data_IF_237562334503
#
_entry.id   IF_237562334503
#
_cell.length_a   1.000
_cell.length_b   1.000
_cell.length_c   1.000
_cell.angle_alpha   90.00
_cell.angle_beta   90.00
_cell.angle_gamma   90.00
#
_symmetry.space_group_name_H-M   'P 1'
#
loop_
_entity.id
_entity.type
_entity.pdbx_description
1 polymer ?
#
# COMPACT_ATOMS: atom_id res chain seq x y z
N UNK A 1 19.93 8.36 -6.00
CA UNK A 1 18.61 8.70 -5.25
C UNK A 1 18.29 7.91 -4.12
N UNK A 2 18.75 8.09 -3.00
CA UNK A 2 18.03 7.24 -1.80
C UNK A 2 16.58 6.66 -1.98
N UNK A 3 16.45 5.50 -1.31
CA UNK A 3 14.99 5.47 -1.36
C UNK A 3 13.89 6.49 -0.64
N UNK A 4 14.56 6.77 0.95
CA UNK A 4 13.84 8.21 1.50
C UNK A 4 13.38 9.61 0.61
N UNK A 5 14.20 9.26 -0.61
CA UNK A 5 14.13 10.95 -1.41
C UNK A 5 13.18 10.38 -2.60
N UNK A 6 13.43 9.16 -2.94
CA UNK A 6 12.12 8.61 -3.97
C UNK A 6 10.62 9.04 -3.06
N UNK A 7 10.83 8.28 -2.22
CA UNK A 7 9.14 8.56 -0.85
C UNK A 7 8.92 9.80 -0.71
N UNK A 8 9.81 11.06 -0.34
CA UNK A 8 9.66 12.26 -0.45
C UNK A 8 8.53 12.64 -1.78
N UNK A 9 9.26 12.73 -2.82
CA UNK A 9 8.78 12.79 -3.76
C UNK A 9 7.57 12.08 -3.94
N UNK A 10 7.12 10.99 -3.93
CA UNK A 10 6.20 10.11 -4.16
C UNK A 10 5.09 11.16 -3.19
N UNK A 11 5.49 11.46 -1.95
CA UNK A 11 4.85 12.31 -0.91
C UNK A 11 4.21 13.41 -1.33
N UNK A 12 5.16 14.26 -1.66
CA UNK A 12 4.94 15.57 -2.87
C UNK A 12 3.74 15.64 -3.63
N UNK A 13 4.25 14.81 -4.28
CA UNK A 13 3.11 14.03 -5.26
C UNK A 13 1.78 13.95 -5.79
N UNK A 14 1.74 12.84 -4.30
CA UNK A 14 0.45 12.52 -3.60
C UNK A 14 -0.02 14.10 -2.82
N UNK A 15 0.03 14.66 -2.42
CA UNK A 15 -0.27 15.62 -1.05
C UNK A 15 -0.83 16.85 -2.63
N UNK A 16 -0.17 16.97 -3.35
CA UNK A 16 -0.63 17.98 -4.56
C UNK A 16 -1.40 17.65 -4.99
N UNK A 17 -2.31 16.33 -4.91
CA UNK A 17 -3.52 15.84 -5.76
C UNK A 17 -4.49 15.81 -4.51
N UNK A 18 -4.01 15.32 -3.07
CA UNK A 18 -5.04 15.42 -2.22
C UNK A 18 -5.38 16.94 -1.43
N UNK A 19 -4.58 17.84 -1.93
CA UNK A 19 -4.66 19.23 -1.11
C UNK A 19 -5.94 19.87 -1.32
N UNK A 20 -6.80 20.60 -0.35
CA UNK A 20 -7.80 22.07 -0.65
C UNK A 20 -7.34 22.97 -1.43
N UNK A 21 -7.96 23.54 -1.81
CA UNK A 21 -7.60 25.05 -2.57
C UNK A 21 -6.67 25.81 -1.39
N UNK A 22 -6.55 25.48 -0.49
CA UNK A 22 -6.01 25.99 0.85
C UNK A 22 -4.56 25.51 0.85
N UNK A 23 -4.58 24.02 0.13
CA UNK A 23 -3.22 23.79 0.44
C UNK A 23 -3.13 22.84 1.38
N UNK A 24 -4.43 22.48 1.84
CA UNK A 24 -4.20 21.39 3.14
C UNK A 24 -4.33 19.91 2.91
N UNK A 25 -3.89 19.13 3.49
CA UNK A 25 -4.04 17.69 2.80
C UNK A 25 -4.92 16.72 4.62
N UNK A 26 -6.28 16.10 4.10
CA UNK A 26 -6.71 15.63 5.34
C UNK A 26 -6.20 14.13 5.74
N UNK A 27 -5.53 13.97 6.56
CA UNK A 27 -4.46 12.96 7.24
C UNK A 27 -4.96 11.41 6.95
N UNK A 28 -6.52 11.26 7.49
CA UNK A 28 -6.74 9.76 6.82
C UNK A 28 -7.20 9.25 6.04
N UNK A 29 -7.60 10.35 4.56
CA UNK A 29 -7.21 10.24 3.34
C UNK A 29 -5.77 9.85 2.56
N UNK A 30 -5.08 10.62 3.01
CA UNK A 30 -3.51 10.46 2.65
C UNK A 30 -3.02 8.70 3.34
N UNK A 31 -3.09 8.91 4.37
CA UNK A 31 -2.76 7.51 5.17
C UNK A 31 -3.49 6.10 4.44
N UNK A 32 -4.56 6.20 3.77
CA UNK A 32 -5.96 5.92 3.43
C UNK A 32 -5.11 5.05 2.12
N UNK A 33 -5.02 6.15 1.24
CA UNK A 33 -4.57 6.41 -0.10
C UNK A 33 -2.81 5.34 -0.29
N UNK A 34 -1.98 5.85 0.43
CA UNK A 34 -0.78 5.58 0.89
C UNK A 34 -1.16 4.25 1.19
N UNK A 35 -1.70 3.38 2.05
CA UNK A 35 -1.90 1.70 2.38
C UNK A 35 -1.89 0.96 1.48
N UNK A 36 -3.05 1.66 0.70
CA UNK A 36 -3.39 0.88 -0.59
C UNK A 36 -2.24 0.91 -1.85
N UNK A 37 -1.83 1.97 -2.01
CA UNK A 37 -0.69 2.32 -3.18
C UNK A 37 0.75 1.18 -2.57
N UNK A 38 0.83 1.17 -1.32
CA UNK A 38 2.04 0.54 -0.39
C UNK A 38 1.87 -1.09 -0.87
N UNK A 39 0.55 -1.79 -0.75
CA UNK A 39 -0.29 -2.99 -0.65
C UNK A 39 0.30 -3.57 -1.94
N UNK A 40 -0.41 -2.50 -3.34
CA UNK A 40 -0.54 -2.21 -4.23
C UNK A 40 1.09 -2.60 -5.10
N UNK A 41 2.30 -1.65 -4.67
CA UNK A 41 3.10 -1.95 -4.68
C UNK A 41 3.88 -2.82 -4.44
N UNK A 42 3.77 -3.68 -3.82
CA UNK A 42 3.95 -5.46 -3.35
C UNK A 42 3.70 -6.06 -4.35
N UNK A 43 2.93 -6.33 -4.89
CA UNK A 43 2.28 -6.99 -5.42
C UNK A 43 2.82 -6.91 -7.35
N UNK A 44 3.44 -5.51 -7.43
CA UNK A 44 3.94 -5.01 -8.76
C UNK A 44 5.14 -5.60 -8.67
N UNK A 45 6.06 -5.25 -7.38
CA UNK A 45 7.49 -5.55 -7.00
C UNK A 45 7.66 -7.25 -7.06
N UNK A 46 6.48 -8.28 -6.98
CA UNK A 46 6.43 -9.19 -7.33
C UNK A 46 6.34 -9.79 -8.79
N UNK A 47 5.63 -8.93 -9.58
CA UNK A 47 5.76 -9.07 -10.82
C UNK A 47 6.92 -9.13 -11.52
N UNK A 48 7.42 -7.59 -11.47
CA UNK A 48 8.85 -7.48 -11.75
C UNK A 48 9.96 -8.13 -11.46
N UNK A 49 9.72 -8.97 -9.78
CA UNK A 49 10.92 -9.78 -9.94
C UNK A 49 10.44 -11.10 -10.54
N UNK A 50 9.26 -11.48 -10.94
CA UNK A 50 8.92 -12.11 -12.02
C UNK A 50 9.24 -12.37 -13.12
N UNK A 51 9.12 -11.03 -14.16
CA UNK A 51 9.98 -10.86 -15.38
C UNK A 51 11.65 -10.65 -15.03
N UNK A 52 12.02 -10.74 -14.24
CA UNK A 52 13.78 -10.60 -13.95
C UNK A 52 14.40 -11.93 -13.53
N UNK A 53 13.20 -12.76 -14.20
CA UNK A 53 13.67 -13.99 -13.40
C UNK A 53 13.95 -14.47 -11.74
N UNK A 54 14.10 -13.75 -10.83
CA UNK A 54 14.36 -14.16 -9.51
C UNK A 54 13.07 -14.87 -8.83
N UNK A 55 12.18 -15.29 -9.01
CA UNK A 55 10.93 -16.01 -8.34
C UNK A 55 10.08 -16.68 -9.31
N UNK A 56 10.18 -17.93 -9.48
CA UNK A 56 9.18 -18.85 -10.20
C UNK A 56 7.87 -18.07 -9.84
N UNK A 57 7.34 -17.95 -11.61
CA UNK A 57 5.95 -17.31 -12.13
C UNK A 57 4.40 -18.20 -11.27
N UNK A 58 4.70 -19.83 -11.59
CA UNK A 58 4.36 -20.65 -10.65
C UNK A 58 4.55 -20.06 -8.80
N UNK A 59 2.96 -19.83 -8.90
CA UNK A 59 2.77 -19.72 -7.62
C UNK A 59 3.10 -18.33 -6.51
N UNK A 60 3.87 -17.58 -7.24
CA UNK A 60 4.03 -16.12 -7.22
C UNK A 60 2.98 -15.49 -6.66
N UNK A 61 1.77 -15.31 -7.18
CA UNK A 61 0.59 -14.49 -6.84
C UNK A 61 -0.16 -15.74 -7.40
N UNK A 62 -1.05 -15.66 -6.01
CA UNK A 62 -2.39 -16.77 -5.69
C UNK A 62 -3.48 -15.89 -6.27
N UNK A 63 -4.32 -16.12 -7.45
CA UNK A 63 -5.34 -15.42 -7.87
C UNK A 63 -6.56 -15.91 -7.48
N UNK A 64 -7.35 -15.23 -7.04
CA UNK A 64 -8.91 -15.54 -6.04
C UNK A 64 -9.74 -14.70 -6.85
N UNK A 65 -10.66 -15.76 -7.48
CA UNK A 65 -12.21 -14.98 -8.11
C UNK A 65 -13.18 -14.63 -7.05
N UNK A 66 -13.54 -13.70 -6.90
CA UNK A 66 -14.68 -13.45 -5.80
C UNK A 66 -16.20 -13.48 -6.17
N UNK A 67 -17.35 -13.56 -5.49
CA UNK A 67 -18.60 -13.44 -5.84
C UNK A 67 -18.75 -12.05 -6.21
N UNK A 68 -18.09 -10.82 -5.97
CA UNK A 68 -18.38 -10.08 -7.14
C UNK A 68 -17.54 -9.48 -8.53
N UNK A 69 -17.07 -10.75 -8.68
CA UNK A 69 -16.44 -10.26 -9.92
C UNK A 69 -15.18 -10.17 -10.07
N UNK A 70 -14.58 -10.28 -9.22
CA UNK A 70 -13.34 -8.94 -8.82
C UNK A 70 -12.10 -10.20 -8.60
N UNK A 71 -11.28 -9.80 -9.42
CA UNK A 71 -9.88 -10.74 -9.38
C UNK A 71 -9.06 -10.20 -8.02
N UNK A 72 -8.68 -11.18 -7.28
CA UNK A 72 -7.40 -10.60 -5.78
C UNK A 72 -6.55 -11.18 -5.95
N UNK A 73 -5.47 -10.94 -5.22
CA UNK A 73 -4.00 -11.86 -5.15
C UNK A 73 -3.70 -11.96 -3.97
N UNK A 74 -3.35 -12.97 -3.74
CA UNK A 74 -2.74 -13.67 -2.48
C UNK A 74 -1.24 -14.55 -2.50
N UNK A 75 -0.18 -14.58 -1.57
CA UNK A 75 0.31 -15.40 -1.23
C UNK A 75 2.08 -14.77 -0.54
N UNK A 76 2.31 -15.87 -0.60
CA UNK A 76 3.92 -15.74 0.24
C UNK A 76 4.41 -14.35 -0.20
N UNK A 77 4.82 -14.59 -1.54
CA UNK A 77 5.66 -13.69 -2.01
C UNK A 77 5.11 -11.94 -2.11
N UNK A 78 4.08 -11.79 -1.67
CA UNK A 78 3.15 -10.72 -1.62
C UNK A 78 3.64 -10.19 0.22
N UNK A 79 3.21 -11.51 0.88
CA UNK A 79 3.47 -11.20 2.12
C UNK A 79 4.73 -10.92 2.69
N UNK A 80 5.86 -11.11 2.20
CA UNK A 80 7.34 -10.85 1.97
C UNK A 80 7.76 -9.57 2.88
N UNK A 81 7.21 -8.66 1.53
CA UNK A 81 7.69 -7.12 1.27
C UNK A 81 6.77 -6.51 2.23
N UNK A 82 5.70 -7.06 2.38
CA UNK A 82 4.25 -6.54 3.36
C UNK A 82 4.43 -6.62 4.56
N UNK A 83 4.70 -7.55 5.14
CA UNK A 83 4.36 -7.87 6.31
C UNK A 83 5.61 -8.59 7.40
N UNK A 84 6.26 -9.93 6.32
CA UNK A 84 6.97 -10.80 7.38
C UNK A 84 8.66 -10.28 7.09
N UNK A 85 9.30 -9.56 6.39
CA UNK A 85 10.22 -9.98 6.06
C UNK A 85 10.83 -8.32 6.95
N UNK A 86 12.54 -8.65 7.34
CA UNK A 86 12.72 -7.73 8.33
C UNK A 86 12.55 -6.29 8.12
N UNK A 87 12.45 -5.87 6.81
CA UNK A 87 11.79 -4.59 6.50
C UNK A 87 10.54 -5.08 5.56
N UNK A 88 9.72 -4.44 6.12
CA UNK A 88 8.37 -4.40 5.29
C UNK A 88 7.77 -3.87 5.97
N UNK A 89 6.41 -3.39 4.51
CA UNK A 89 5.51 -2.04 4.57
C UNK A 89 4.91 -1.71 6.37
N UNK A 90 4.78 -2.93 6.69
CA UNK A 90 4.16 -2.76 7.82
C UNK A 90 5.28 -2.36 9.32
N UNK A 91 6.46 -3.07 9.38
CA UNK A 91 7.57 -2.82 10.24
C UNK A 91 7.85 -1.45 9.88
N UNK A 92 7.51 -0.84 9.02
CA UNK A 92 7.80 0.61 8.59
C UNK A 92 6.95 1.66 9.19
N UNK A 93 5.79 0.95 8.70
CA UNK A 93 4.62 1.80 9.35
C UNK A 93 4.43 1.86 10.99
N UNK A 94 4.71 0.76 11.40
CA UNK A 94 4.71 0.26 12.66
C UNK A 94 5.79 1.24 13.69
N UNK A 95 7.23 1.35 13.08
CA UNK A 95 8.14 2.00 14.00
C UNK A 95 8.00 3.53 13.65
N UNK A 96 7.37 3.98 12.45
CA UNK A 96 6.96 5.50 12.66
C UNK A 96 5.67 6.21 13.18
N UNK A 97 4.94 4.90 13.12
CA UNK A 97 3.69 5.43 14.36
C UNK A 97 4.15 5.18 15.81
N UNK A 98 4.93 4.54 16.22
CA UNK A 98 5.60 4.66 17.57
C UNK A 98 6.39 5.16 18.08
N UNK A 99 7.47 6.00 16.99
CA UNK A 99 8.00 6.89 16.90
C UNK A 99 7.16 8.47 16.93
N UNK A 100 6.15 8.42 16.65
CA UNK A 100 5.32 9.55 16.53
C UNK A 100 4.61 9.58 18.32
N UNK A 101 4.52 8.73 18.60
CA UNK A 101 3.99 8.58 20.07
C UNK A 101 2.58 7.10 20.27
N UNK A 102 2.93 6.53 19.50
CA UNK A 102 1.53 5.41 19.56
C UNK A 102 2.47 4.39 20.79
N UNK A 103 1.82 4.02 21.25
CA UNK A 103 1.52 3.12 22.69
C UNK A 103 1.26 2.04 21.95
N UNK A 104 0.20 1.40 21.29
CA UNK A 104 -0.29 0.35 20.92
C UNK A 104 -0.62 0.81 19.74
N UNK A 105 -0.06 -0.99 19.14
CA UNK A 105 -0.38 -0.84 17.54
C UNK A 105 -1.03 -1.77 17.50
N UNK A 106 -2.47 -1.87 16.12
CA UNK A 106 -3.17 -2.85 15.64
C UNK A 106 -2.77 -4.09 15.66
N UNK A 107 -3.47 -5.21 15.95
CA UNK A 107 -3.46 -6.43 16.38
C UNK A 107 -2.97 -6.94 14.43
N UNK A 108 -1.97 -6.83 13.46
CA UNK A 108 -1.67 -7.16 12.15
C UNK A 108 -2.70 -8.44 11.68
N UNK A 109 -2.56 -9.65 12.83
CA UNK A 109 -3.17 -10.75 11.87
C UNK A 109 -4.46 -10.86 12.49
N UNK A 110 -5.48 -10.20 12.74
CA UNK A 110 -6.81 -9.66 13.07
C UNK A 110 -7.26 -9.08 11.77
N UNK A 111 -6.41 -7.68 11.55
CA UNK A 111 -6.28 -6.93 10.37
C UNK A 111 -6.61 -7.90 8.53
N UNK A 112 -5.56 -8.92 8.92
CA UNK A 112 -4.99 -10.16 7.93
C UNK A 112 -6.68 -10.79 7.68
N UNK A 113 -6.74 -11.02 8.78
CA UNK A 113 -8.06 -12.24 8.81
C UNK A 113 -9.54 -11.49 8.36
N UNK A 114 -9.24 -10.56 8.58
CA UNK A 114 -10.75 -9.57 8.80
C UNK A 114 -10.63 -9.00 7.25
N UNK A 115 -9.53 -8.55 6.56
CA UNK A 115 -9.39 -8.35 5.07
C UNK A 115 -9.76 -9.64 4.06
N UNK A 116 -9.41 -10.63 4.69
CA UNK A 116 -8.99 -11.62 3.96
C UNK A 116 -10.59 -12.53 4.20
N UNK A 117 -10.88 -12.25 5.07
CA UNK A 117 -12.72 -12.91 5.12
C UNK A 117 -13.50 -11.55 4.19
N UNK A 118 -13.60 -10.72 4.27
CA UNK A 118 -14.49 -9.26 3.95
C UNK A 118 -14.59 -9.60 1.96
N UNK A 119 -13.19 -9.55 1.56
CA UNK A 119 -12.70 -9.69 0.12
C UNK A 119 -13.51 -10.27 -0.94
N UNK A 120 -14.10 -9.26 -1.75
CA UNK A 120 -15.19 -9.49 -2.71
C UNK A 120 -16.54 -9.02 -2.11
N UNK A 121 -16.60 -8.99 -1.20
CA UNK A 121 -17.76 -8.57 -0.40
C UNK A 121 -17.88 -6.94 0.16
N UNK A 122 -19.23 -6.70 0.21
CA UNK A 122 -19.52 -5.23 0.65
C UNK A 122 -18.66 -4.71 2.11
N UNK A 123 -17.99 -5.45 2.92
CA UNK A 123 -17.02 -5.04 3.93
C UNK A 123 -15.54 -4.74 3.29
N UNK A 124 -14.90 -5.18 1.88
CA UNK A 124 -13.67 -5.32 1.27
C UNK A 124 -13.75 -3.17 1.55
N UNK A 125 -12.35 -3.35 2.14
CA UNK A 125 -11.65 -1.50 1.73
C UNK A 125 -12.42 -0.58 2.99
N UNK A 126 -13.60 -1.14 3.82
CA UNK A 126 -14.30 -0.46 4.56
C UNK A 126 -13.27 -0.40 5.93
N UNK A 127 -12.50 0.94 6.11
CA UNK A 127 -12.06 0.94 7.48
C UNK A 127 -13.09 0.68 8.78
N UNK A 128 -12.08 0.09 9.48
CA UNK A 128 -13.00 0.28 10.83
C UNK A 128 -12.12 0.88 12.21
N UNK A 129 -12.30 2.08 11.91
CA UNK A 129 -12.10 3.58 12.91
C UNK A 129 -12.85 4.07 12.86
N UNK A 130 -13.02 5.15 13.85
CA UNK A 130 -13.90 5.30 14.42
C UNK A 130 -14.78 6.90 13.07
N UNK A 131 -15.87 6.84 13.20
CA UNK A 131 -16.33 7.91 11.98
C UNK A 131 -15.67 9.04 11.80
N UNK A 132 -15.09 10.11 12.74
CA UNK A 132 -14.60 10.92 12.47
C UNK A 132 -12.86 11.06 11.58
N UNK A 133 -12.16 9.93 11.93
CA UNK A 133 -11.58 9.41 10.79
C UNK A 133 -11.64 8.38 9.63
N UNK A 134 -12.51 8.51 8.99
CA UNK A 134 -12.75 7.71 7.99
C UNK A 134 -12.12 8.40 6.98
N UNK A 135 -11.32 8.32 6.10
CA UNK A 135 -11.30 8.62 4.40
C UNK A 135 -12.05 9.26 3.96
N UNK A 136 -11.67 10.22 3.30
CA UNK A 136 -12.95 10.98 2.12
C UNK A 136 -13.42 9.65 1.14
N UNK A 137 -12.34 8.87 0.89
CA UNK A 137 -12.68 8.29 -0.47
C UNK A 137 -12.17 6.67 0.00
N UNK A 138 -12.65 5.27 -0.68
CA UNK A 138 -12.57 4.32 -0.24
C UNK A 138 -11.10 3.91 -0.84
N UNK A 139 -10.02 3.14 -0.12
CA UNK A 139 -8.86 2.67 -0.44
C UNK A 139 -8.61 2.14 -1.97
N UNK A 140 -9.63 1.76 -2.40
CA UNK A 140 -9.79 1.10 -4.09
C UNK A 140 -9.82 2.00 -4.95
N UNK A 141 -10.61 3.25 -4.51
CA UNK A 141 -10.72 4.37 -5.41
C UNK A 141 -9.40 5.45 -5.17
N UNK A 142 -8.70 5.76 -4.26
CA UNK A 142 -7.73 6.24 -4.27
C UNK A 142 -6.61 5.33 -4.86
N UNK A 143 -6.65 3.98 -4.90
CA UNK A 143 -5.66 3.44 -5.59
C UNK A 143 -5.94 3.48 -7.63
N UNK A 144 -7.06 3.60 -7.88
CA UNK A 144 -7.52 3.78 -9.72
C UNK A 144 -7.14 5.10 -9.94
N UNK A 145 -6.93 6.16 -8.73
CA UNK A 145 -7.11 7.34 -9.16
C UNK A 145 -5.75 7.96 -9.20
N UNK A 146 -4.76 7.29 -8.24
CA UNK A 146 -3.51 8.13 -8.00
C UNK A 146 -1.98 6.93 -8.83
N UNK A 147 -2.57 5.49 -8.68
CA UNK A 147 -1.70 4.54 -8.93
C UNK A 147 -0.88 4.99 -10.28
N UNK A 148 -1.43 5.39 -10.97
CA UNK A 148 -0.82 6.07 -12.94
C UNK A 148 0.41 6.87 -12.45
N UNK A 149 -0.23 8.10 -11.70
CA UNK A 149 0.91 9.26 -11.91
C UNK A 149 2.10 8.73 -10.56
N UNK A 150 1.92 8.00 -9.77
CA UNK A 150 2.48 7.68 -8.73
C UNK A 150 3.53 6.97 -9.48
N UNK A 151 3.22 5.58 -9.93
CA UNK A 151 4.13 4.42 -10.41
C UNK A 151 4.55 5.28 -11.28
N UNK A 152 4.56 6.02 -12.57
CA UNK A 152 4.77 6.83 -13.42
C UNK A 152 6.41 7.25 -13.08
N UNK A 153 6.23 8.10 -12.01
CA UNK A 153 6.98 9.28 -11.31
C UNK A 153 7.62 7.95 -10.61
N UNK A 154 7.87 7.11 -9.59
CA UNK A 154 8.54 6.33 -9.76
C UNK A 154 9.35 5.98 -10.65
N UNK A 155 9.10 5.48 -11.78
CA UNK A 155 9.66 4.62 -13.00
C UNK A 155 10.44 5.69 -13.56
N UNK A 156 10.28 6.86 -13.42
CA UNK A 156 11.07 7.91 -13.97
C UNK A 156 12.66 8.08 -13.07
N UNK A 157 12.14 7.76 -11.89
CA UNK A 157 13.33 7.81 -10.92
C UNK A 157 14.96 6.85 -10.71
N UNK A 158 15.87 6.69 -10.52
CA UNK A 158 16.59 5.63 -10.07
C UNK A 158 16.21 4.85 -9.32
N UNK A 159 15.24 4.08 -9.39
CA UNK A 159 15.07 2.99 -8.21
C UNK A 159 14.82 1.81 -8.49
N UNK A 160 14.88 0.85 -7.10
CA UNK A 160 14.78 -0.34 -7.70
C UNK A 160 13.75 -1.03 -7.37
N UNK A 161 12.87 -1.45 -8.65
CA UNK A 161 11.68 -2.42 -8.67
C UNK A 161 10.91 -2.84 -7.67
N UNK A 162 11.77 -3.98 -6.79
CA UNK A 162 11.41 -4.23 -5.27
C UNK A 162 11.50 -3.91 -4.39
N UNK A 163 11.18 -2.70 -4.40
CA UNK A 163 11.02 -1.40 -3.49
C UNK A 163 9.99 -1.04 -3.70
N UNK A 164 9.35 -1.19 -4.69
CA UNK A 164 7.78 0.09 -4.60
C UNK A 164 6.92 0.08 -3.74
N UNK A 165 6.18 -0.86 -3.25
CA UNK A 165 5.87 -0.72 -1.82
C UNK A 165 6.44 -0.18 -0.85
N UNK A 166 7.68 0.07 -0.55
CA UNK A 166 8.31 0.65 0.34
C UNK A 166 8.41 2.14 0.24
N UNK A 167 8.36 2.41 -1.26
CA UNK A 167 8.55 3.82 -1.62
C UNK A 167 7.07 4.50 -1.23
N UNK A 168 6.14 3.72 -1.27
CA UNK A 168 4.80 4.24 -0.77
C UNK A 168 4.99 4.42 0.70
N UNK A 169 5.40 3.32 1.33
CA UNK A 169 5.47 3.02 3.12
C UNK A 169 6.14 4.13 3.40
N UNK A 170 7.76 4.78 3.18
CA UNK A 170 8.26 5.58 3.58
C UNK A 170 7.91 6.94 3.13
N UNK A 171 6.67 7.41 2.58
CA UNK A 171 6.14 8.57 1.82
C UNK A 171 5.09 9.24 3.05
#
# INVERSE_FOLDING_TARGET
MSPDQISAKLREHLEAQLSDPQGRVHVETMLSALGALAGFGCQAAVREAVKAGRINPKGALVEVTTNDGGTYYFGDQINQPLLEAQISVWKLIAGAAQHAGAKDLPDIIEIVRHVSATVGGGGFGVLRVDPKNQPHEAPIDALKKHWQGCYALITSLPRDPLMTGWYFAGA
#
